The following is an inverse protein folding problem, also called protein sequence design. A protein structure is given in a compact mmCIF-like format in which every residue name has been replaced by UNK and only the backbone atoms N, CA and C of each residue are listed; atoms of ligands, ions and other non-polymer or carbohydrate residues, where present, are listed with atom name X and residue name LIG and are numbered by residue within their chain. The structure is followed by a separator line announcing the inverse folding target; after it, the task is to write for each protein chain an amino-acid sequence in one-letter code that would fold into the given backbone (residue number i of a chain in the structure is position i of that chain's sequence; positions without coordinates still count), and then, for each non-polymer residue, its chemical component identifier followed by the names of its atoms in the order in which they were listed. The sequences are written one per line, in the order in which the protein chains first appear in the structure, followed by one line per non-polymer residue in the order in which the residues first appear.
data_IF_674917851189
#
_entry.id   IF_674917851189
#
_cell.length_a   1.000
_cell.length_b   1.000
_cell.length_c   1.000
_cell.angle_alpha   90.00
_cell.angle_beta   90.00
_cell.angle_gamma   90.00
#
_symmetry.space_group_name_H-M   'P 1'
#
loop_
_entity.id
_entity.type
_entity.pdbx_description
1 polymer ?
#
# COMPACT_ATOMS: atom_id res chain seq x y z
N UNK A 1 15.08 -2.32 -8.56
CA UNK A 1 14.10 -2.77 -7.52
C UNK A 1 13.89 -1.41 -6.09
N UNK A 2 12.73 -1.18 -6.16
CA UNK A 2 12.24 -0.22 -5.16
C UNK A 2 11.44 -0.69 -4.20
N UNK A 3 10.96 -0.48 -3.02
CA UNK A 3 9.32 -1.03 -2.54
C UNK A 3 9.37 -0.17 -1.48
N UNK A 4 8.20 0.36 -1.31
CA UNK A 4 7.22 1.10 -0.63
C UNK A 4 6.13 0.40 0.25
N UNK A 5 6.51 1.01 1.94
CA UNK A 5 5.06 -0.07 2.58
C UNK A 5 4.50 1.40 2.78
N UNK A 6 3.26 1.04 3.31
CA UNK A 6 2.40 2.26 4.20
C UNK A 6 1.66 0.98 5.26
N UNK A 7 2.46 1.76 6.50
CA UNK A 7 2.18 0.59 7.59
C UNK A 7 0.99 1.50 8.17
N UNK A 8 -1.07 0.90 8.36
CA UNK A 8 -2.00 1.78 8.73
C UNK A 8 -2.14 0.70 9.48
N UNK A 9 -2.84 1.73 11.02
CA UNK A 9 -3.29 1.32 12.51
C UNK A 9 -5.10 1.81 12.24
N UNK A 10 -5.03 1.16 11.91
CA UNK A 10 -7.22 0.82 11.87
C UNK A 10 -8.01 0.39 13.73
N UNK A 11 -8.75 0.66 13.83
CA UNK A 11 -9.32 0.40 14.68
C UNK A 11 -10.30 -1.17 14.81
N UNK A 12 -10.33 -1.76 15.84
CA UNK A 12 -10.11 -3.18 15.82
C UNK A 12 -11.80 -3.52 15.19
N UNK A 13 -11.89 -4.48 14.29
CA UNK A 13 -13.05 -4.78 13.92
C UNK A 13 -13.58 -4.05 12.42
N UNK A 14 -12.63 -3.17 11.64
CA UNK A 14 -12.88 -2.80 10.64
C UNK A 14 -12.10 -3.08 9.67
N UNK A 15 -11.28 -4.50 10.11
CA UNK A 15 -10.45 -5.25 8.85
C UNK A 15 -11.71 -5.51 7.13
N UNK A 16 -12.44 -5.97 7.29
CA UNK A 16 -13.43 -5.80 6.52
C UNK A 16 -13.46 -5.18 5.26
N UNK A 17 -13.73 -3.82 6.07
CA UNK A 17 -13.91 -2.18 5.39
C UNK A 17 -12.46 -2.03 4.70
N UNK A 18 -11.36 -2.20 5.12
CA UNK A 18 -10.04 -2.03 4.81
C UNK A 18 -9.87 -2.82 3.90
N UNK A 19 -10.11 -3.99 3.62
CA UNK A 19 -9.80 -5.39 2.87
C UNK A 19 -11.01 -4.83 1.24
N UNK A 20 -11.77 -4.19 1.56
CA UNK A 20 -12.80 -3.98 0.79
C UNK A 20 -12.42 -2.91 -0.01
N UNK A 21 -11.61 -1.49 0.25
CA UNK A 21 -11.06 -0.63 0.20
C UNK A 21 -10.08 -0.87 -1.11
N UNK A 22 -9.05 -1.57 -0.46
CA UNK A 22 -7.86 -2.43 -1.55
C UNK A 22 -8.51 -3.77 -2.47
N UNK A 23 -9.53 -3.99 -2.21
CA UNK A 23 -9.83 -4.99 -3.01
C UNK A 23 -10.20 -4.22 -4.49
N UNK A 24 -11.17 -2.90 -4.16
CA UNK A 24 -11.23 -2.27 -5.55
C UNK A 24 -9.86 -1.63 -6.25
N UNK A 25 -9.78 -2.48 -7.39
CA UNK A 25 -8.80 -2.18 -8.20
C UNK A 25 -9.02 -0.70 -8.61
N UNK A 26 -7.60 -0.09 -8.37
CA UNK A 26 -6.83 1.35 -8.25
C UNK A 26 -6.40 1.03 -9.67
N UNK A 27 -5.30 1.85 -10.38
CA UNK A 27 -4.63 2.46 -11.64
C UNK A 27 -3.23 1.55 -11.61
N UNK A 28 -3.11 1.80 -10.11
CA UNK A 28 -1.58 1.72 -9.89
C UNK A 28 -0.86 0.79 -10.68
N UNK A 29 -1.79 -0.27 -11.36
CA UNK A 29 -0.93 -1.89 -11.83
C UNK A 29 -0.53 -1.08 -13.81
N UNK A 30 -1.29 0.33 -13.91
CA UNK A 30 -1.13 0.31 -15.25
C UNK A 30 -0.05 1.35 -15.40
N UNK A 31 0.47 1.51 -13.73
CA UNK A 31 1.83 2.88 -14.27
C UNK A 31 3.29 2.22 -14.46
N UNK A 32 3.88 2.93 -15.09
CA UNK A 32 5.17 2.86 -15.44
C UNK A 32 5.87 2.26 -14.55
N UNK A 33 6.77 1.24 -14.75
CA UNK A 33 7.68 0.28 -13.69
C UNK A 33 7.20 -0.19 -12.20
N UNK A 34 5.75 -0.09 -12.08
CA UNK A 34 4.88 -1.28 -11.32
C UNK A 34 5.23 -2.63 -11.63
N UNK A 35 5.28 -3.21 -10.19
CA UNK A 35 5.79 -4.64 -10.48
C UNK A 35 4.34 -5.61 -9.10
N UNK A 36 4.16 -4.80 -8.46
CA UNK A 36 3.58 -5.82 -7.69
C UNK A 36 2.52 -5.04 -6.43
N UNK A 37 1.23 -5.16 -5.97
CA UNK A 37 0.74 -4.87 -4.94
C UNK A 37 0.56 -5.72 -4.05
N UNK A 38 0.67 -6.06 -2.63
CA UNK A 38 0.43 -7.03 -1.76
C UNK A 38 -0.68 -6.02 -0.28
N UNK A 39 -1.01 -6.21 0.24
CA UNK A 39 -2.43 -5.88 1.33
C UNK A 39 -1.66 -7.10 2.22
N UNK A 40 -0.67 -6.95 3.39
CA UNK A 40 -0.52 -8.03 4.43
C UNK A 40 -1.36 -7.44 6.00
N UNK A 41 -2.30 -8.08 6.55
CA UNK A 41 -2.58 -8.14 8.08
C UNK A 41 -1.71 -8.78 8.99
N UNK A 42 -0.76 -7.64 10.02
CA UNK A 42 -0.53 -8.61 10.77
C UNK A 42 -1.32 -9.31 11.55
N UNK A 43 -0.70 -10.51 12.32
CA UNK A 43 -1.44 -11.57 12.42
C UNK A 43 -1.88 -11.32 13.81
N UNK A 44 -1.29 -10.18 15.01
CA UNK A 44 -1.66 -9.93 16.15
C UNK A 44 -1.46 -8.99 16.65
N UNK A 45 -1.85 -7.76 17.33
CA UNK A 45 -2.04 -6.64 17.93
C UNK A 45 -2.97 -6.44 18.85
N UNK A 46 -3.11 -6.05 19.96
CA UNK A 46 -4.05 -6.13 21.24
C UNK A 46 -5.25 -4.90 21.30
N UNK A 47 -4.71 -3.73 20.91
CA UNK A 47 -5.72 -2.94 21.07
C UNK A 47 -6.01 -1.79 19.45
N UNK A 48 -5.47 -2.63 18.05
CA UNK A 48 -5.71 -2.56 16.65
C UNK A 48 -5.49 -3.00 16.05
N UNK A 49 -5.36 -2.90 14.64
CA UNK A 49 -5.35 -3.93 13.97
C UNK A 49 -4.33 -2.88 12.36
N UNK A 50 -3.52 -4.05 12.19
CA UNK A 50 -2.17 -3.24 11.13
C UNK A 50 -2.23 -4.07 9.98
N UNK A 51 -2.13 -3.09 8.97
CA UNK A 51 -1.95 -3.60 7.69
C UNK A 51 -0.85 -2.70 7.14
N UNK A 52 -0.37 -3.78 6.11
CA UNK A 52 1.33 -3.17 5.28
C UNK A 52 0.40 -2.59 3.70
N UNK A 53 0.76 -1.96 2.96
CA UNK A 53 0.23 -1.40 1.66
C UNK A 53 1.62 -1.50 1.24
N UNK A 54 1.87 -2.64 0.21
CA UNK A 54 3.07 -2.95 -0.53
C UNK A 54 3.24 -2.86 -1.43
N UNK A 55 3.72 -1.80 -2.47
CA UNK A 55 4.36 -1.68 -3.47
C UNK A 55 5.56 -1.92 -3.94
N UNK A 56 5.78 -2.55 -5.06
CA UNK A 56 7.00 -2.56 -5.42
C UNK A 56 6.66 -2.39 -7.07
N UNK A 57 8.33 -1.97 -7.02
CA UNK A 57 8.67 -0.43 -8.25
C UNK A 57 10.00 -1.58 -9.21
N UNK A 58 10.29 -0.56 -10.72
CA UNK A 58 11.75 -0.92 -10.95
C UNK A 58 12.54 0.18 -10.48
N UNK A 59 12.32 1.14 -10.33
CA UNK A 59 13.09 2.03 -9.66
C UNK A 59 12.13 3.08 -8.63
N UNK A 60 13.02 4.03 -7.26
CA UNK A 60 12.67 4.78 -6.49
C UNK A 60 12.22 5.94 -7.76
N UNK A 61 12.26 6.60 -8.96
CA UNK A 61 11.80 7.43 -10.21
C UNK A 61 10.24 6.97 -10.43
N UNK A 62 10.32 5.73 -10.62
CA UNK A 62 8.68 5.34 -11.29
C UNK A 62 7.72 5.25 -10.15
N UNK A 63 8.14 5.26 -8.88
CA UNK A 63 7.33 5.55 -7.58
C UNK A 63 7.01 6.82 -7.47
N UNK A 64 8.21 7.57 -7.18
CA UNK A 64 8.24 8.97 -7.48
C UNK A 64 7.23 9.73 -8.12
N UNK A 65 7.20 8.90 -9.52
CA UNK A 65 6.30 9.37 -10.97
C UNK A 65 4.80 9.50 -10.60
N UNK A 66 4.14 8.21 -10.08
CA UNK A 66 3.35 7.36 -9.86
C UNK A 66 2.33 8.49 -8.51
N UNK A 67 3.61 9.19 -7.41
CA UNK A 67 2.66 9.64 -6.64
C UNK A 67 2.46 11.27 -6.93
N UNK A 68 2.61 11.39 -8.41
CA UNK A 68 2.78 13.01 -9.16
C UNK A 68 1.30 12.35 -10.03
N UNK A 69 1.02 11.24 -10.56
CA UNK A 69 0.08 11.06 -11.24
C UNK A 69 -1.51 10.89 -11.15
N UNK A 70 -2.20 11.82 -12.15
CA UNK A 70 -3.86 11.29 -11.86
C UNK A 70 -4.10 9.73 -10.95
N UNK A 71 -3.81 9.02 -12.12
CA UNK A 71 -4.13 7.49 -10.99
C UNK A 71 -3.88 7.59 -9.09
N UNK A 72 -2.55 8.27 -8.84
CA UNK A 72 -2.45 8.17 -7.31
C UNK A 72 -3.76 9.33 -6.83
N UNK A 73 -3.76 10.58 -7.59
CA UNK A 73 -4.47 11.34 -7.42
C UNK A 73 -5.92 10.63 -6.44
N UNK A 74 -6.24 9.91 -8.11
CA UNK A 74 -7.76 9.28 -7.79
C UNK A 74 -7.60 7.99 -6.71
N UNK A 75 -6.96 6.96 -6.62
CA UNK A 75 -7.02 6.45 -5.81
C UNK A 75 -7.11 6.93 -4.29
N UNK A 76 -6.14 7.74 -3.62
CA UNK A 76 -6.17 8.78 -2.69
C UNK A 76 -7.59 9.64 -2.77
N UNK A 77 -8.41 9.73 -3.38
CA UNK A 77 -9.25 10.62 -3.68
C UNK A 77 -10.57 10.06 -2.45
N UNK A 78 -10.78 10.89 -1.86
CA UNK A 78 -12.52 11.11 -0.84
C UNK A 78 -11.65 10.73 0.64
N UNK A 79 -12.94 10.66 1.34
CA UNK A 79 -12.86 10.86 2.75
C UNK A 79 -11.92 10.23 3.39
N UNK A 80 -11.38 10.74 4.38
CA UNK A 80 -10.20 9.57 5.34
C UNK A 80 -11.41 9.18 5.85
N UNK A 81 -11.54 7.78 6.24
CA UNK A 81 -12.08 7.05 7.01
C UNK A 81 -11.27 6.82 8.48
N UNK A 82 -12.69 7.24 9.27
CA UNK A 82 -12.71 7.52 10.84
C UNK A 82 -11.87 6.23 11.35
N UNK A 83 -12.13 5.31 11.10
CA UNK A 83 -10.98 4.04 11.74
C UNK A 83 -9.81 3.76 11.25
N UNK A 84 -9.06 4.57 10.26
CA UNK A 84 -7.70 4.86 10.43
C UNK A 84 -7.02 5.56 11.45
N UNK A 85 -6.40 5.09 12.34
CA UNK A 85 -5.65 5.65 13.07
C UNK A 85 -4.58 6.27 13.23
N UNK A 86 -3.86 6.10 11.94
CA UNK A 86 -2.68 6.91 11.54
C UNK A 86 -1.74 5.75 10.49
N UNK A 87 -0.93 6.23 9.74
CA UNK A 87 -0.16 5.66 8.84
C UNK A 87 1.40 6.28 8.71
N UNK A 88 2.47 5.19 8.21
CA UNK A 88 3.96 5.50 8.58
C UNK A 88 3.92 4.55 7.38
N UNK A 89 5.16 5.88 6.58
CA UNK A 89 5.51 5.79 4.70
C UNK A 89 6.93 4.96 4.90
N UNK A 90 7.52 3.93 4.77
CA UNK A 90 8.86 3.65 4.70
C UNK A 90 9.18 3.04 3.45
N UNK A 91 10.37 3.53 2.59
CA UNK A 91 10.85 2.80 1.44
C UNK A 91 12.11 2.41 1.24
N UNK A 92 12.76 1.47 0.76
CA UNK A 92 13.00 -0.27 0.88
C UNK A 92 13.72 0.03 -0.43
N UNK A 93 15.58 0.17 -0.69
CA UNK A 93 15.80 -0.87 -1.86
C UNK A 93 15.95 -2.44 -1.70
N UNK A 94 14.89 -2.60 -2.92
CA UNK A 94 14.99 -4.35 -2.57
C UNK A 94 16.76 -5.24 -3.05
N UNK A 95 17.64 -5.53 -2.32
CA UNK A 95 18.47 -5.95 -2.11
C UNK A 95 18.85 -7.35 -3.17
N UNK A 96 17.68 -8.05 -2.41
CA UNK A 96 17.37 -9.67 -3.06
C UNK A 96 15.88 -9.82 -3.44
N UNK A 97 15.79 -10.72 -4.23
CA UNK A 97 14.38 -10.80 -4.49
C UNK A 97 14.85 -12.61 -5.09
N UNK A 98 13.82 -13.80 -4.32
CA UNK A 98 13.77 -14.44 -5.75
C UNK A 98 12.40 -15.25 -5.22
N UNK A 99 11.88 -15.12 -6.51
CA UNK A 99 10.23 -15.45 -7.02
C UNK A 99 10.31 -17.18 -7.57
N UNK A 100 9.64 -17.97 -7.10
CA UNK A 100 9.46 -19.10 -7.37
C UNK A 100 8.72 -18.90 -8.82
N UNK A 101 9.20 -19.30 -10.28
CA UNK A 101 8.28 -19.34 -11.57
C UNK A 101 7.04 -20.11 -11.38
#
# INVERSE_FOLDING_TARGET
MYSVTNRIMIKSGNGDDMEAVFAKRGNVQNEPGFKSFELWKLQKEDDHEVYLVVTRWESEDDFKAWTQSASFRESHAGPHPDYILGGELSNYDIKLSIIKS
#
